data_IF_145322039257
#
_entry.id   IF_145322039257
#
_cell.length_a   1.000
_cell.length_b   1.000
_cell.length_c   1.000
_cell.angle_alpha   90.00
_cell.angle_beta   90.00
_cell.angle_gamma   90.00
#
_symmetry.space_group_name_H-M   'P 1'
#
loop_
_entity.id
_entity.type
_entity.pdbx_description
1 polymer ?
#
# COMPACT_ATOMS: atom_id res chain seq x y z
N UNK A 1 -15.11 -60.43 46.90
CA UNK A 1 -16.45 -60.12 46.99
C UNK A 1 -15.73 -58.12 47.73
N UNK A 2 -16.39 -57.08 47.35
CA UNK A 2 -16.19 -56.01 47.59
C UNK A 2 -14.99 -55.00 47.80
N UNK A 3 -15.21 -54.29 47.01
CA UNK A 3 -14.96 -52.74 46.80
C UNK A 3 -13.98 -51.97 47.21
N UNK A 4 -12.93 -51.64 46.60
CA UNK A 4 -12.48 -50.23 46.98
C UNK A 4 -12.30 -49.38 45.88
N UNK A 5 -12.32 -47.93 46.45
CA UNK A 5 -12.36 -47.09 45.01
C UNK A 5 -10.65 -46.46 44.76
N UNK A 6 -10.17 -46.12 43.07
CA UNK A 6 -10.33 -44.42 43.18
C UNK A 6 -9.75 -44.43 41.41
N UNK A 7 -10.57 -43.16 41.04
CA UNK A 7 -10.20 -41.84 40.37
C UNK A 7 -9.62 -42.55 39.00
N UNK A 8 -10.51 -42.54 37.56
CA UNK A 8 -9.79 -42.65 36.18
C UNK A 8 -9.93 -41.04 35.94
N UNK A 9 -8.28 -40.83 35.66
CA UNK A 9 -8.52 -39.51 34.67
C UNK A 9 -8.94 -38.99 33.92
N UNK A 10 -10.14 -37.80 34.11
CA UNK A 10 -10.40 -36.97 32.81
C UNK A 10 -9.07 -36.10 32.24
N UNK A 11 -7.97 -36.57 31.44
CA UNK A 11 -6.94 -35.93 30.49
C UNK A 11 -7.40 -35.37 29.91
N UNK A 12 -7.84 -34.25 29.88
CA UNK A 12 -8.14 -33.23 29.46
C UNK A 12 -6.98 -33.06 27.75
N UNK A 13 -7.06 -33.35 26.93
CA UNK A 13 -6.03 -33.01 25.59
C UNK A 13 -6.36 -31.26 25.55
N UNK A 14 -5.61 -30.82 26.19
CA UNK A 14 -5.63 -29.25 25.78
C UNK A 14 -4.84 -29.24 24.12
N UNK A 15 -4.79 -29.58 23.31
CA UNK A 15 -4.38 -28.93 22.28
C UNK A 15 -3.72 -27.83 21.94
N UNK A 16 -2.86 -27.44 22.53
CA UNK A 16 -1.69 -26.00 22.48
C UNK A 16 -1.48 -25.94 21.11
N UNK A 17 -2.56 -25.59 19.84
CA UNK A 17 -2.72 -25.13 18.88
C UNK A 17 -1.24 -23.86 19.09
N UNK A 18 0.22 -24.59 18.49
CA UNK A 18 1.35 -23.73 18.69
C UNK A 18 1.16 -22.92 16.96
N UNK A 19 1.07 -21.65 17.95
CA UNK A 19 0.97 -20.18 16.76
C UNK A 19 2.49 -19.79 16.39
N UNK A 20 2.56 -20.51 15.43
CA UNK A 20 3.47 -20.29 14.62
C UNK A 20 3.72 -18.49 14.71
N UNK A 21 5.10 -18.33 14.83
CA UNK A 21 5.27 -16.72 14.97
C UNK A 21 5.61 -16.25 13.38
N UNK A 22 4.58 -15.64 12.88
CA UNK A 22 4.47 -14.79 11.64
C UNK A 22 5.56 -13.94 11.26
N UNK A 23 6.72 -14.02 10.87
CA UNK A 23 7.80 -13.43 10.51
C UNK A 23 7.30 -12.09 9.93
N UNK A 24 6.60 -10.80 10.23
CA UNK A 24 5.98 -9.51 9.91
C UNK A 24 7.73 -9.11 9.27
N UNK A 25 7.61 -8.87 8.25
CA UNK A 25 8.24 -7.96 7.17
C UNK A 25 8.22 -6.59 7.33
N UNK A 26 8.88 -5.97 6.73
CA UNK A 26 8.85 -4.44 6.63
C UNK A 26 6.87 -3.52 6.43
N UNK A 27 5.76 -3.03 7.51
CA UNK A 27 4.92 -2.69 7.38
C UNK A 27 5.18 -0.95 6.95
N UNK A 28 4.33 -0.68 5.77
CA UNK A 28 4.00 0.84 5.94
C UNK A 28 2.53 1.28 6.03
N UNK A 29 2.55 2.33 6.82
CA UNK A 29 1.57 2.42 7.67
C UNK A 29 0.45 3.29 6.72
N UNK A 30 0.03 2.80 5.69
CA UNK A 30 -1.28 3.31 4.43
C UNK A 30 -1.13 2.15 3.08
N UNK A 31 -1.96 1.94 2.78
CA UNK A 31 -2.09 1.55 1.32
C UNK A 31 -1.80 2.37 -0.33
N UNK A 32 -2.13 3.82 0.31
CA UNK A 32 -1.90 4.68 -0.33
C UNK A 32 -1.45 6.20 0.24
N UNK A 33 -1.05 7.60 -0.58
CA UNK A 33 -0.89 8.35 0.02
C UNK A 33 -1.78 9.56 -0.42
N UNK A 34 -2.16 10.77 0.16
CA UNK A 34 -2.94 11.42 -0.31
C UNK A 34 -1.88 12.84 0.37
N UNK A 35 -1.64 13.55 -0.86
CA UNK A 35 -0.51 14.63 -0.86
C UNK A 35 -1.39 15.86 -1.07
N UNK A 36 -2.31 16.58 -0.02
CA UNK A 36 -2.80 17.83 0.45
C UNK A 36 -2.36 19.00 -0.65
N UNK A 37 -2.34 19.24 -1.31
CA UNK A 37 -1.67 20.54 -2.39
C UNK A 37 -2.02 22.25 -1.59
N UNK A 38 -2.46 21.94 -0.45
CA UNK A 38 -2.14 23.27 0.42
C UNK A 38 -1.61 22.73 1.28
N UNK A 39 -0.68 22.02 1.66
CA UNK A 39 -0.02 21.72 2.35
C UNK A 39 1.75 21.41 2.08
N UNK A 40 2.32 21.88 3.02
CA UNK A 40 3.70 21.67 2.57
C UNK A 40 4.78 20.09 2.28
N UNK A 41 3.98 19.30 2.87
CA UNK A 41 4.36 17.89 2.63
C UNK A 41 3.01 16.79 3.64
N UNK A 42 3.63 15.65 2.55
CA UNK A 42 3.04 14.68 3.29
C UNK A 42 4.12 13.18 4.04
N UNK A 43 3.46 12.71 4.67
CA UNK A 43 4.02 11.56 5.73
C UNK A 43 3.20 10.40 5.62
N UNK A 44 4.57 9.06 5.53
CA UNK A 44 3.90 7.42 6.00
C UNK A 44 4.60 7.04 6.56
N UNK A 45 4.47 6.55 7.87
CA UNK A 45 5.09 5.81 9.10
C UNK A 45 5.47 4.03 8.36
N UNK A 46 6.77 3.98 8.54
CA UNK A 46 7.13 2.54 7.75
C UNK A 46 8.12 2.02 9.55
N UNK A 47 7.31 0.68 9.48
CA UNK A 47 7.67 0.35 11.20
C UNK A 47 8.41 -1.27 10.40
N UNK A 48 9.69 -1.35 11.62
CA UNK A 48 9.89 -3.24 11.72
C UNK A 48 9.34 -3.62 12.62
N UNK A 49 8.49 -4.40 12.66
CA UNK A 49 7.94 -5.32 13.53
C UNK A 49 8.44 -6.60 13.88
N UNK A 50 9.79 -7.09 13.15
CA UNK A 50 10.52 -7.87 13.35
C UNK A 50 11.45 -7.80 15.00
N UNK A 51 11.28 -8.40 16.26
CA UNK A 51 12.67 -8.13 17.52
C UNK A 51 13.39 -8.27 17.14
N UNK A 52 14.42 -8.71 16.15
CA UNK A 52 15.69 -8.95 15.79
C UNK A 52 16.20 -8.32 14.74
N UNK A 53 15.96 -8.55 13.69
CA UNK A 53 16.48 -8.03 12.52
C UNK A 53 16.27 -6.86 12.24
N UNK A 54 17.78 -6.12 11.57
CA UNK A 54 17.21 -4.74 11.48
C UNK A 54 16.93 -4.66 9.66
N UNK A 55 16.27 -4.12 9.07
CA UNK A 55 16.40 -3.24 7.83
C UNK A 55 17.12 -2.56 7.57
N UNK A 56 17.50 -2.59 5.83
CA UNK A 56 17.82 -1.53 5.36
C UNK A 56 16.66 -0.93 4.49
N UNK A 57 15.81 0.19 4.43
CA UNK A 57 14.91 0.52 3.53
C UNK A 57 15.52 1.21 2.79
N UNK A 58 15.03 1.44 1.50
CA UNK A 58 14.93 2.38 0.30
C UNK A 58 13.95 3.12 -0.40
N UNK A 59 13.32 3.80 -0.36
CA UNK A 59 12.52 5.13 -0.71
C UNK A 59 12.66 5.77 -1.78
N UNK A 60 11.75 5.92 -2.79
CA UNK A 60 12.05 6.41 -4.05
C UNK A 60 10.47 7.13 -4.43
N UNK A 61 10.08 7.80 -5.53
CA UNK A 61 8.87 7.99 -6.33
C UNK A 61 9.30 7.80 -7.57
N UNK A 62 8.27 7.44 -8.18
CA UNK A 62 8.00 6.96 -9.78
C UNK A 62 6.95 7.82 -10.09
N UNK A 63 7.15 8.24 -11.53
CA UNK A 63 5.81 8.72 -12.63
C UNK A 63 4.88 7.62 -12.75
N UNK A 64 3.11 7.79 -13.09
CA UNK A 64 2.64 6.87 -12.82
C UNK A 64 2.49 6.56 -14.61
N UNK A 65 2.28 5.53 -15.19
CA UNK A 65 3.15 4.98 -15.98
C UNK A 65 1.19 5.21 -16.84
N UNK A 66 1.20 6.82 -18.02
CA UNK A 66 0.43 6.29 -19.29
C UNK A 66 0.46 7.87 -19.80
N UNK A 67 1.33 9.46 -18.81
CA UNK A 67 1.50 10.45 -18.99
C UNK A 67 3.05 10.72 -18.41
N UNK A 68 3.80 10.71 -19.32
CA UNK A 68 4.85 11.57 -19.85
C UNK A 68 5.81 11.03 -19.34
N UNK A 69 7.41 11.45 -20.00
CA UNK A 69 8.61 10.91 -19.57
C UNK A 69 9.48 11.58 -17.89
N UNK A 70 8.30 12.15 -17.22
CA UNK A 70 8.83 13.49 -16.31
C UNK A 70 8.67 12.94 -15.41
N UNK A 71 10.41 13.40 -14.47
CA UNK A 71 10.35 13.22 -12.99
C UNK A 71 9.12 13.35 -12.60
N UNK A 72 8.59 12.53 -11.07
CA UNK A 72 7.62 13.08 -10.63
C UNK A 72 8.12 14.47 -9.51
N UNK A 73 7.51 15.37 -9.85
CA UNK A 73 7.75 17.03 -9.10
C UNK A 73 7.71 16.78 -7.26
N UNK A 74 7.91 15.64 -7.21
CA UNK A 74 8.21 15.31 -5.34
C UNK A 74 9.66 14.59 -5.06
N UNK A 75 10.36 14.73 -3.76
CA UNK A 75 10.97 14.35 -3.12
C UNK A 75 11.08 13.16 -2.37
N UNK A 76 11.27 12.64 -1.38
CA UNK A 76 10.87 11.32 -0.53
C UNK A 76 12.35 12.09 0.93
N UNK A 77 12.41 11.74 1.41
CA UNK A 77 13.49 12.26 2.51
C UNK A 77 12.62 10.99 3.90
N UNK A 78 14.01 10.15 4.58
CA UNK A 78 14.68 9.56 4.27
C UNK A 78 15.04 9.06 2.66
N UNK A 79 15.90 9.36 1.50
CA UNK A 79 15.96 7.96 0.48
C UNK A 79 16.38 6.88 0.84
N UNK A 80 17.39 6.58 2.06
CA UNK A 80 17.77 5.49 2.36
C UNK A 80 17.92 5.47 3.71
N UNK A 81 17.77 4.38 4.75
CA UNK A 81 17.97 4.82 6.03
C UNK A 81 18.07 3.21 6.93
N UNK A 82 18.73 2.91 7.66
CA UNK A 82 18.35 1.62 8.53
C UNK A 82 17.28 1.94 9.27
N UNK A 83 16.53 0.71 9.57
CA UNK A 83 14.85 0.60 10.58
C UNK A 83 15.73 -0.63 11.52
N UNK A 84 16.10 -0.51 12.46
CA UNK A 84 16.29 -1.71 13.66
C UNK A 84 15.03 -2.30 14.14
N UNK A 85 15.15 -3.57 14.92
CA UNK A 85 14.20 -4.79 15.22
C UNK A 85 12.80 -3.48 16.34
N UNK A 86 11.64 -3.53 15.65
CA UNK A 86 10.89 -2.59 16.79
C UNK A 86 10.71 -1.35 16.60
N UNK A 87 11.21 -0.91 15.82
CA UNK A 87 11.49 1.29 15.21
C UNK A 87 10.42 0.90 14.04
N UNK A 88 9.96 2.29 14.55
CA UNK A 88 9.12 2.81 13.60
C UNK A 88 10.05 4.22 12.92
N UNK A 89 10.22 4.31 11.46
CA UNK A 89 10.40 5.84 10.92
C UNK A 89 9.42 6.67 10.15
N UNK A 90 9.07 7.66 10.23
CA UNK A 90 8.36 8.11 9.17
C UNK A 90 8.77 9.04 8.21
N UNK A 91 8.75 8.55 6.89
CA UNK A 91 9.03 8.80 5.53
C UNK A 91 8.11 10.24 4.93
N UNK A 92 8.87 11.36 4.59
CA UNK A 92 8.45 12.49 3.75
C UNK A 92 8.37 12.57 2.75
N UNK A 93 7.19 13.43 2.29
CA UNK A 93 7.13 13.14 0.91
C UNK A 93 7.13 15.07 0.82
N UNK A 94 7.82 15.65 0.19
CA UNK A 94 8.33 17.12 0.00
C UNK A 94 8.05 17.28 -1.74
N UNK A 95 6.80 18.48 -2.22
CA UNK A 95 6.93 18.80 -3.78
C UNK A 95 7.68 19.69 -3.59
N UNK A 96 8.36 19.55 -4.98
CA UNK A 96 9.73 20.43 -5.37
C UNK A 96 9.53 21.70 -6.71
N UNK A 97 8.10 21.43 -6.47
CA UNK A 97 7.78 22.51 -7.16
C UNK A 97 6.70 21.54 -9.18
N UNK A 98 6.56 22.20 -9.94
CA UNK A 98 6.26 21.41 -10.98
C UNK A 98 5.09 22.21 -11.69
N UNK A 99 4.77 21.86 -12.84
CA UNK A 99 3.20 21.89 -13.10
C UNK A 99 1.75 21.15 -13.23
N UNK A 100 1.83 20.60 -11.59
CA UNK A 100 0.40 19.64 -11.63
C UNK A 100 -1.09 20.60 -12.48
N UNK A 101 -1.86 20.22 -12.74
CA UNK A 101 -3.05 20.23 -12.78
C UNK A 101 -3.35 20.58 -11.69
N UNK A 102 -4.15 22.01 -11.76
CA UNK A 102 -4.82 22.38 -10.53
C UNK A 102 -6.54 21.77 -10.18
N UNK A 103 -7.18 21.31 -11.16
CA UNK A 103 -8.19 21.48 -11.62
C UNK A 103 -8.85 19.80 -11.59
N UNK A 104 -7.64 18.93 -11.51
CA UNK A 104 -7.88 17.40 -11.01
C UNK A 104 -6.79 16.69 -10.33
N UNK A 105 -6.91 15.73 -9.60
CA UNK A 105 -6.17 15.04 -9.05
C UNK A 105 -4.51 14.79 -9.74
N UNK A 106 -3.19 14.43 -9.19
CA UNK A 106 -2.32 13.43 -10.30
C UNK A 106 -2.28 12.53 -9.35
N UNK A 107 -1.38 11.81 -10.22
CA UNK A 107 -1.43 10.16 -9.41
C UNK A 107 0.26 9.73 -9.79
N UNK A 108 1.11 9.56 -8.87
CA UNK A 108 2.50 8.81 -8.35
C UNK A 108 2.44 7.58 -7.92
N UNK A 109 3.75 7.12 -8.27
CA UNK A 109 3.71 5.64 -7.44
C UNK A 109 4.84 6.41 -6.32
N UNK A 110 4.98 5.39 -4.97
CA UNK A 110 5.90 5.77 -3.99
C UNK A 110 6.25 3.99 -3.76
N UNK A 111 7.51 4.32 -4.13
CA UNK A 111 8.21 2.81 -3.71
C UNK A 111 8.78 3.12 -2.21
N UNK A 112 8.57 1.49 -1.49
CA UNK A 112 9.46 1.44 -0.56
C UNK A 112 9.93 0.12 -0.34
N UNK A 113 11.48 0.03 -0.71
CA UNK A 113 12.07 -1.25 -0.52
C UNK A 113 12.31 -1.52 0.38
N UNK A 114 12.30 -2.58 1.30
CA UNK A 114 13.06 -3.27 2.56
C UNK A 114 13.82 -4.48 2.09
N UNK A 115 15.53 -4.29 2.64
CA UNK A 115 16.52 -5.17 2.43
C UNK A 115 16.99 -5.70 3.53
N UNK A 116 16.47 -7.12 3.92
CA UNK A 116 17.08 -7.78 5.50
C UNK A 116 19.04 -7.70 5.79
N UNK A 117 19.21 -7.32 6.42
CA UNK A 117 20.46 -7.78 7.05
C UNK A 117 20.86 -9.38 6.83
N UNK A 118 22.16 -9.09 6.25
CA UNK A 118 22.91 -10.13 5.99
C UNK A 118 24.34 -10.39 6.70
N UNK A 119 24.31 -11.42 7.33
CA UNK A 119 25.48 -11.75 7.89
C UNK A 119 26.57 -12.61 7.14
N UNK A 120 28.01 -12.57 7.10
CA UNK A 120 29.15 -13.22 6.35
C UNK A 120 28.82 -14.61 7.28
N UNK A 121 28.91 -15.38 5.73
CA UNK A 121 28.77 -16.85 5.96
C UNK A 121 29.03 -17.70 4.77
N UNK A 122 29.73 -18.71 5.27
CA UNK A 122 29.96 -19.15 3.71
C UNK A 122 28.75 -20.45 3.31
N UNK A 123 28.37 -20.35 4.07
CA UNK A 123 26.29 -20.93 3.48
C UNK A 123 25.65 -20.15 2.54
N UNK A 124 25.27 -21.35 1.37
CA UNK A 124 24.33 -20.89 0.74
C UNK A 124 22.81 -20.12 1.36
N UNK A 125 22.39 -19.06 1.27
CA UNK A 125 21.54 -18.32 1.54
C UNK A 125 20.75 -17.43 0.45
N UNK A 126 19.27 -17.60 0.47
CA UNK A 126 18.26 -16.68 -0.06
C UNK A 126 17.79 -15.63 0.74
N UNK A 127 18.33 -14.33 0.13
CA UNK A 127 17.70 -13.01 0.60
C UNK A 127 16.80 -12.65 -0.48
N UNK A 128 15.56 -12.30 0.68
CA UNK A 128 14.15 -11.79 -0.19
C UNK A 128 13.91 -10.49 -0.05
N UNK A 129 14.27 -9.68 -0.68
CA UNK A 129 13.90 -8.23 -0.16
C UNK A 129 12.86 -7.71 -0.77
N UNK A 130 11.59 -7.25 -0.37
CA UNK A 130 10.63 -6.99 -0.44
C UNK A 130 10.36 -5.41 -0.84
N UNK A 131 9.81 -5.09 -2.15
CA UNK A 131 9.15 -3.41 -2.68
C UNK A 131 7.73 -3.28 -2.45
N UNK A 132 7.39 -2.46 -1.45
CA UNK A 132 6.03 -2.39 -1.35
C UNK A 132 5.80 -0.84 -2.37
N UNK A 133 5.05 -1.10 -3.29
CA UNK A 133 4.39 0.21 -4.25
C UNK A 133 2.78 0.31 -4.03
N UNK A 134 3.11 1.84 -3.62
CA UNK A 134 1.52 2.11 -3.05
C UNK A 134 1.35 3.75 -4.14
N UNK A 135 0.03 4.19 -4.40
CA UNK A 135 -0.41 5.28 -4.92
C UNK A 135 -0.06 6.74 -3.84
N UNK A 136 0.84 7.61 -5.08
CA UNK A 136 0.74 8.65 -4.07
C UNK A 136 -0.53 10.18 -4.94
N UNK A 137 -1.56 10.27 -4.15
CA UNK A 137 -2.33 10.90 -4.91
C UNK A 137 -1.91 12.77 -4.56
N UNK A 138 -1.26 13.43 -5.50
CA UNK A 138 -1.72 14.95 -5.68
C UNK A 138 -2.81 15.61 -5.63
N UNK A 139 -3.71 16.36 -4.86
CA UNK A 139 -5.07 16.88 -4.04
C UNK A 139 -4.89 18.22 -4.36
N UNK A 140 -4.82 18.80 -5.67
CA UNK A 140 -4.93 20.10 -5.57
C UNK A 140 -6.07 21.22 -4.11
N UNK A 141 -5.46 22.43 -4.22
CA UNK A 141 -6.25 22.39 -3.11
C UNK A 141 -7.79 23.14 -3.30
N UNK A 142 -7.81 22.77 -4.35
CA UNK A 142 -9.29 23.35 -4.93
C UNK A 142 -10.15 22.13 -4.88
N UNK A 143 -9.78 20.93 -4.78
CA UNK A 143 -10.64 19.74 -4.49
C UNK A 143 -10.52 18.95 -3.16
N UNK A 144 -10.56 19.78 -2.21
CA UNK A 144 -10.89 19.88 -0.60
C UNK A 144 -11.98 18.22 -0.44
N UNK A 145 -13.12 18.46 -0.99
CA UNK A 145 -14.69 17.64 -0.81
C UNK A 145 -14.78 16.62 -2.00
N UNK A 146 -15.26 15.59 -1.46
CA UNK A 146 -16.20 14.67 -2.48
C UNK A 146 -15.56 13.50 -2.98
N UNK A 147 -13.92 13.40 -3.06
CA UNK A 147 -13.30 12.43 -3.33
C UNK A 147 -13.55 10.67 -2.72
N UNK A 148 -14.76 10.59 -1.63
CA UNK A 148 -15.35 9.62 -0.68
C UNK A 148 -16.32 9.19 -1.69
N UNK A 149 -17.49 10.42 -1.73
CA UNK A 149 -18.38 10.51 -2.98
C UNK A 149 -18.95 9.87 -4.57
N UNK A 150 -16.80 10.18 -5.19
CA UNK A 150 -16.96 10.22 -6.28
C UNK A 150 -17.60 9.16 -7.02
N UNK A 151 -17.53 7.87 -6.67
CA UNK A 151 -17.59 6.92 -7.11
C UNK A 151 -18.80 6.12 -7.55
N UNK A 152 -19.97 7.45 -6.74
CA UNK A 152 -21.73 7.53 -7.23
C UNK A 152 -21.44 8.16 -8.26
N UNK A 153 -21.04 8.79 -8.96
CA UNK A 153 -21.31 9.42 -10.40
C UNK A 153 -20.74 8.97 -11.71
N UNK A 154 -20.28 7.86 -11.04
CA UNK A 154 -19.52 6.68 -11.87
C UNK A 154 -20.74 6.27 -13.27
N UNK A 155 -20.56 6.55 -14.29
CA UNK A 155 -21.54 5.89 -15.58
C UNK A 155 -20.99 4.59 -15.93
N UNK A 156 -21.59 3.34 -16.22
CA UNK A 156 -21.00 2.43 -16.76
C UNK A 156 -21.79 2.70 -18.08
N UNK A 157 -21.15 1.82 -19.28
CA UNK A 157 -22.15 1.42 -20.63
C UNK A 157 -21.19 -0.29 -21.16
N UNK A 158 -22.10 -0.97 -21.21
CA UNK A 158 -21.37 -2.09 -22.33
C UNK A 158 -21.35 -1.47 -23.25
N UNK A 159 -20.15 -1.77 -24.28
CA UNK A 159 -19.99 -1.70 -25.79
C UNK A 159 -19.43 -2.88 -26.27
N UNK A 160 -20.02 -3.97 -26.94
CA UNK A 160 -20.02 -4.96 -27.59
C UNK A 160 -19.06 -5.96 -26.21
N UNK A 161 -17.91 -6.33 -26.08
CA UNK A 161 -17.40 -7.47 -25.22
C UNK A 161 -16.84 -6.30 -24.17
N UNK A 162 -17.03 -4.99 -24.12
CA UNK A 162 -16.19 -4.45 -23.28
C UNK A 162 -17.34 -3.61 -22.27
N UNK A 163 -16.56 -3.26 -20.76
CA UNK A 163 -17.14 -2.66 -20.01
C UNK A 163 -16.89 -1.11 -19.98
N UNK A 164 -17.24 0.00 -20.44
CA UNK A 164 -16.67 1.28 -20.61
C UNK A 164 -17.58 1.81 -18.80
N UNK A 165 -16.40 2.63 -18.83
CA UNK A 165 -16.70 3.16 -17.33
C UNK A 165 -16.02 4.92 -17.67
N UNK A 166 -17.27 6.05 -17.28
CA UNK A 166 -17.07 7.05 -17.45
C UNK A 166 -17.31 7.91 -16.15
N UNK A 167 -16.26 8.74 -15.69
CA UNK A 167 -15.67 9.26 -14.36
C UNK A 167 -15.88 10.70 -14.83
N UNK A 168 -16.99 11.53 -14.59
CA UNK A 168 -17.26 12.84 -14.55
C UNK A 168 -16.52 13.77 -13.77
N UNK A 169 -15.58 12.91 -12.41
CA UNK A 169 -15.34 13.80 -11.26
C UNK A 169 -14.05 13.70 -11.62
N UNK A 170 -13.28 15.07 -10.82
CA UNK A 170 -11.80 15.32 -10.88
C UNK A 170 -11.00 14.58 -10.18
N UNK A 171 -11.55 13.13 -9.53
CA UNK A 171 -10.94 12.30 -8.74
C UNK A 171 -10.32 10.80 -9.07
N UNK A 172 -9.22 10.21 -8.86
CA UNK A 172 -9.48 8.83 -9.18
C UNK A 172 -10.27 8.14 -8.42
N UNK A 173 -10.54 6.98 -8.99
CA UNK A 173 -11.99 6.30 -8.45
C UNK A 173 -10.55 4.56 -8.55
N UNK A 174 -10.56 4.14 -7.60
CA UNK A 174 -10.22 2.85 -7.61
C UNK A 174 -10.52 1.76 -7.35
N UNK A 175 -10.82 0.65 -7.88
CA UNK A 175 -11.99 -0.24 -7.72
C UNK A 175 -11.26 -1.69 -6.73
N UNK A 176 -12.20 -1.92 -6.28
CA UNK A 176 -11.87 -3.25 -5.64
C UNK A 176 -12.29 -4.29 -6.52
N UNK A 177 -13.33 -4.41 -6.67
CA UNK A 177 -14.09 -5.46 -7.77
C UNK A 177 -15.32 -4.79 -8.41
N UNK A 178 -15.06 -5.41 -9.39
CA UNK A 178 -16.44 -5.17 -10.56
C UNK A 178 -16.97 -6.13 -11.16
N UNK A 179 -18.72 -6.69 -10.65
CA UNK A 179 -19.11 -7.57 -11.54
C UNK A 179 -19.53 -7.22 -12.65
N UNK A 180 -19.80 -8.27 -13.69
CA UNK A 180 -21.27 -7.87 -14.81
C UNK A 180 -21.72 -9.18 -14.92
N UNK A 181 -23.22 -9.13 -14.39
CA UNK A 181 -23.60 -10.36 -14.42
C UNK A 181 -23.46 -11.56 -13.85
N UNK A 182 -22.78 -10.94 -12.32
CA UNK A 182 -22.22 -12.30 -11.12
C UNK A 182 -20.76 -12.49 -11.58
N UNK A 183 -20.22 -12.07 -13.48
CA UNK A 183 -18.70 -12.51 -13.39
C UNK A 183 -17.79 -11.47 -12.92
N UNK A 184 -17.18 -11.78 -12.08
CA UNK A 184 -15.84 -10.61 -11.64
C UNK A 184 -15.25 -10.50 -12.63
N UNK A 185 -14.65 -8.86 -13.10
CA UNK A 185 -13.47 -8.59 -13.77
C UNK A 185 -12.41 -9.06 -13.23
N UNK A 186 -11.60 -9.42 -13.68
CA UNK A 186 -9.95 -9.71 -13.62
C UNK A 186 -9.33 -7.99 -13.81
N UNK A 187 -8.66 -7.49 -12.86
CA UNK A 187 -7.96 -6.69 -12.23
C UNK A 187 -8.72 -5.21 -12.85
N UNK A 188 -10.11 -5.02 -11.97
CA UNK A 188 -10.55 -3.75 -12.40
C UNK A 188 -10.30 -2.33 -12.28
N UNK A 189 -8.69 -1.93 -11.67
CA UNK A 189 -7.74 -1.01 -11.56
C UNK A 189 -8.21 0.19 -11.02
N UNK A 190 -7.66 1.27 -12.10
CA UNK A 190 -8.55 2.44 -11.15
C UNK A 190 -8.40 3.06 -12.86
N UNK A 191 -9.61 4.37 -12.35
CA UNK A 191 -10.11 5.45 -13.71
C UNK A 191 -9.87 6.50 -13.19
N UNK A 192 -9.31 7.45 -14.18
CA UNK A 192 -9.18 9.03 -14.12
C UNK A 192 -10.27 9.16 -14.46
N UNK A 193 -10.38 11.29 -14.15
CA UNK A 193 -11.12 11.98 -15.00
C UNK A 193 -11.52 11.41 -16.05
N UNK A 194 -12.51 11.61 -17.20
CA UNK A 194 -12.33 11.25 -18.39
C UNK A 194 -12.12 12.72 -18.98
N UNK A 195 -11.56 12.80 -19.78
CA UNK A 195 -11.41 14.40 -20.82
C UNK A 195 -11.88 13.67 -21.86
N UNK A 196 -12.83 14.95 -22.71
CA UNK A 196 -13.22 15.00 -23.95
C UNK A 196 -12.06 14.56 -24.98
#
# INVERSE_FOLDING_TARGET
MSRLLTGFCLLGLFGFAALQPAQAGVVVGGTRIIYDGAKKEASIPVKNPDKTAPFLIQSWIEGYPNDSAEKAPFIITPPLFRLDAGKENIVRIVRTGGNLPEDRESVFWVNIKSIPASEASDQNRLLISVKTKIKLFYRPAALKDGAADAYKQLTFKTQGSALSVNNPTPYFVSFDSIKVGGTALQSPGMIALNLP
#
